data_IF_816216711521
#
_entry.id   IF_816216711521
#
_cell.length_a   1.000
_cell.length_b   1.000
_cell.length_c   1.000
_cell.angle_alpha   90.00
_cell.angle_beta   90.00
_cell.angle_gamma   90.00
#
_symmetry.space_group_name_H-M   'P 1'
#
loop_
_entity.id
_entity.type
_entity.pdbx_description
1 polymer ?
#
# COMPACT_ATOMS: atom_id res chain seq x y z
N UNK A 1 6.19 13.60 24.38
CA UNK A 1 5.04 13.98 23.79
C UNK A 1 5.20 13.07 22.68
N UNK A 2 4.51 11.72 22.26
CA UNK A 2 4.40 10.89 21.11
C UNK A 2 3.43 11.18 19.95
N UNK A 3 3.89 11.38 19.39
CA UNK A 3 2.76 12.46 18.21
C UNK A 3 2.51 10.59 17.22
N UNK A 4 2.08 10.04 17.94
CA UNK A 4 1.76 8.24 17.40
C UNK A 4 0.31 8.52 16.82
N UNK A 5 0.16 8.27 15.61
CA UNK A 5 -1.57 8.41 14.90
C UNK A 5 -1.08 6.80 14.36
N UNK A 6 -1.70 6.04 15.57
CA UNK A 6 -1.79 3.99 14.83
C UNK A 6 -2.54 3.82 14.10
N UNK A 7 -2.63 2.47 13.47
CA UNK A 7 -3.37 2.35 12.45
C UNK A 7 -4.23 1.63 13.14
N UNK A 8 -5.75 1.46 12.51
CA UNK A 8 -6.90 1.07 13.69
C UNK A 8 -6.86 -0.53 13.53
N UNK A 9 -6.80 -0.75 12.11
CA UNK A 9 -7.16 -2.30 11.69
C UNK A 9 -5.89 -2.73 10.88
N UNK A 10 -5.62 -4.40 10.56
CA UNK A 10 -5.25 -4.64 9.65
C UNK A 10 -5.40 -4.05 7.91
N UNK A 11 -4.71 -3.46 7.50
CA UNK A 11 -4.81 -2.92 6.26
C UNK A 11 -5.19 -3.75 4.68
N UNK A 12 -6.48 -3.03 4.32
CA UNK A 12 -7.29 -3.77 3.22
C UNK A 12 -6.33 -3.81 1.76
N UNK A 13 -6.43 -4.75 1.16
CA UNK A 13 -5.41 -5.28 -0.24
C UNK A 13 -6.65 -5.72 -1.43
N UNK A 14 -6.57 -4.48 -2.03
CA UNK A 14 -7.27 -4.85 -3.22
C UNK A 14 -6.68 -4.96 -4.70
N UNK A 15 -6.33 -6.65 -5.11
CA UNK A 15 -5.50 -6.53 -6.57
C UNK A 15 -6.15 -6.68 -7.43
N UNK A 16 -6.48 -5.35 -8.64
CA UNK A 16 -7.39 -5.71 -9.52
C UNK A 16 -6.59 -5.89 -10.52
N UNK A 17 -6.91 -5.96 -12.19
CA UNK A 17 -6.17 -6.02 -12.83
C UNK A 17 -5.17 -5.56 -13.25
N UNK A 18 -5.36 -4.21 -13.23
CA UNK A 18 -3.66 -3.03 -13.18
C UNK A 18 -3.28 -2.56 -12.27
N UNK A 19 -3.92 -2.89 -10.80
CA UNK A 19 -3.01 -1.70 -9.93
C UNK A 19 -3.33 -3.02 -8.84
N UNK A 20 -2.48 -2.80 -7.82
CA UNK A 20 -2.97 -3.00 -6.65
C UNK A 20 -3.44 -1.37 -5.95
N UNK A 21 -4.47 -1.68 -4.68
CA UNK A 21 -5.06 -0.40 -3.53
C UNK A 21 -4.43 -1.25 -2.27
N UNK A 22 -4.09 -0.07 -1.45
CA UNK A 22 -3.96 -0.58 -0.20
C UNK A 22 -4.86 0.65 0.48
N UNK A 23 -5.51 -0.03 1.16
CA UNK A 23 -6.63 1.03 2.11
C UNK A 23 -6.43 0.80 3.64
N UNK A 24 -5.99 1.58 4.55
CA UNK A 24 -6.00 1.51 5.96
C UNK A 24 -6.61 2.85 6.43
N UNK A 25 -7.32 2.56 7.94
CA UNK A 25 -7.71 3.63 8.53
C UNK A 25 -6.55 3.83 10.13
N UNK A 26 -6.48 5.33 10.31
CA UNK A 26 -5.09 5.86 11.39
C UNK A 26 -6.88 6.38 12.15
N UNK A 27 -6.69 6.23 13.56
CA UNK A 27 -6.73 7.18 15.27
C UNK A 27 -7.25 8.25 14.88
N UNK A 28 -6.73 9.51 14.17
CA UNK A 28 -6.70 10.81 13.76
C UNK A 28 -6.34 10.76 12.54
N UNK A 29 -6.48 11.82 11.14
CA UNK A 29 -6.11 11.98 10.04
C UNK A 29 -4.67 11.79 10.14
N UNK A 30 -4.32 11.83 9.12
CA UNK A 30 -3.44 11.19 8.82
C UNK A 30 -2.59 12.19 8.20
N UNK A 31 -1.25 13.00 8.12
CA UNK A 31 -1.16 14.07 7.75
C UNK A 31 0.36 13.94 7.44
N UNK A 32 0.84 12.59 6.43
CA UNK A 32 2.39 12.63 5.75
C UNK A 32 2.31 12.65 4.11
N UNK A 33 3.33 11.43 3.89
CA UNK A 33 3.15 10.60 3.00
C UNK A 33 3.42 9.14 2.98
N UNK A 34 2.83 8.81 1.94
CA UNK A 34 2.86 7.05 2.05
C UNK A 34 3.95 6.97 0.63
N UNK A 35 4.38 6.18 0.76
CA UNK A 35 5.52 5.96 -0.19
C UNK A 35 5.90 4.18 -0.31
N UNK A 36 6.76 3.81 -1.85
CA UNK A 36 7.10 2.71 -2.56
C UNK A 36 8.35 2.59 -1.73
N UNK A 37 9.14 1.45 -0.20
CA UNK A 37 10.59 1.92 0.04
C UNK A 37 11.14 1.84 -1.17
N UNK A 38 11.98 2.58 -0.98
CA UNK A 38 13.22 2.60 -2.33
C UNK A 38 13.05 3.31 -2.96
N UNK A 39 11.44 4.44 -3.58
CA UNK A 39 10.91 4.77 -4.53
C UNK A 39 10.65 5.71 -3.97
N UNK A 40 10.98 6.81 -3.00
CA UNK A 40 10.88 7.78 -3.02
C UNK A 40 10.78 9.00 -3.31
N UNK A 41 12.04 9.06 -4.32
CA UNK A 41 12.38 10.03 -5.43
C UNK A 41 11.47 9.84 -6.92
N UNK A 42 10.39 9.15 -6.95
CA UNK A 42 9.57 8.58 -7.91
C UNK A 42 8.37 9.02 -7.94
N UNK A 43 8.09 10.38 -8.26
CA UNK A 43 6.57 10.79 -8.10
C UNK A 43 5.20 10.10 -8.19
N UNK A 44 5.30 9.17 -8.75
CA UNK A 44 4.47 8.22 -9.21
C UNK A 44 4.44 7.06 -8.21
N UNK A 45 5.13 7.33 -7.22
CA UNK A 45 5.51 6.37 -5.91
C UNK A 45 5.16 6.90 -4.75
N UNK A 46 4.61 7.79 -4.64
CA UNK A 46 4.52 8.93 -3.35
C UNK A 46 3.31 9.70 -3.14
N UNK A 47 2.69 9.27 -2.43
CA UNK A 47 1.20 9.63 -2.24
C UNK A 47 1.35 11.01 -0.98
N UNK A 48 1.19 12.32 -1.13
CA UNK A 48 0.81 13.29 -0.06
C UNK A 48 -0.56 13.45 0.32
N UNK A 49 -0.42 13.26 1.64
CA UNK A 49 -1.81 13.41 2.52
C UNK A 49 -2.02 14.81 3.49
N UNK A 50 -0.84 15.63 3.17
CA UNK A 50 -0.71 16.63 4.05
C UNK A 50 -2.29 17.82 4.55
N UNK A 51 -2.86 17.26 3.98
CA UNK A 51 -4.21 18.20 3.59
C UNK A 51 -5.63 17.37 4.29
N UNK A 52 -5.09 15.88 4.61
CA UNK A 52 -6.38 15.00 4.49
C UNK A 52 -7.14 15.37 6.10
N UNK A 53 -8.15 14.90 5.77
CA UNK A 53 -9.62 15.03 7.01
C UNK A 53 -9.74 13.76 7.42
N UNK A 54 -9.03 12.87 6.23
CA UNK A 54 -10.42 11.25 6.52
C UNK A 54 -9.09 10.40 7.29
N UNK A 55 -9.98 9.85 8.06
CA UNK A 55 -9.30 8.64 8.71
C UNK A 55 -8.49 7.17 8.06
N UNK A 56 -9.64 7.08 7.05
CA UNK A 56 -9.19 6.84 5.70
C UNK A 56 -7.75 7.04 5.09
N UNK A 57 -6.69 6.41 4.68
CA UNK A 57 -5.72 6.86 3.31
C UNK A 57 -5.99 5.38 2.41
N UNK A 58 -5.83 5.55 0.77
CA UNK A 58 -5.74 5.43 -0.04
C UNK A 58 -4.87 5.25 -1.06
N UNK A 59 -3.97 3.88 -0.89
CA UNK A 59 -2.85 4.27 -1.79
C UNK A 59 -3.10 3.13 -3.09
N UNK A 60 -2.27 3.49 -3.89
CA UNK A 60 -2.70 2.68 -4.94
C UNK A 60 -1.25 2.27 -5.76
N UNK A 61 -0.89 1.38 -5.95
CA UNK A 61 0.43 1.31 -7.16
C UNK A 61 -0.07 0.44 -8.63
N UNK A 62 0.14 0.97 -9.59
CA UNK A 62 0.05 0.00 -10.85
C UNK A 62 0.97 -1.15 -11.10
N UNK A 63 0.49 -2.10 -11.43
CA UNK A 63 1.30 -3.26 -11.29
C UNK A 63 2.54 -3.29 -12.20
N UNK A 64 3.77 -3.47 -11.48
CA UNK A 64 4.77 -3.77 -12.47
C UNK A 64 5.51 -2.24 -11.97
N UNK A 65 4.80 -1.35 -11.65
CA UNK A 65 5.63 -0.06 -11.13
C UNK A 65 6.37 -0.08 -9.96
N UNK A 66 6.74 1.09 -9.47
CA UNK A 66 7.31 1.41 -8.15
C UNK A 66 8.23 -0.06 -7.13
N UNK A 67 9.57 -0.51 -8.59
CA UNK A 67 10.09 -1.83 -8.34
C UNK A 67 9.37 -3.41 -7.47
N UNK A 68 7.94 -3.53 -7.68
CA UNK A 68 6.92 -4.14 -7.76
C UNK A 68 7.92 -5.44 -8.48
N UNK A 69 8.00 -6.59 -7.78
CA UNK A 69 8.76 -7.62 -8.34
C UNK A 69 7.61 -9.07 -8.61
N UNK A 70 7.66 -9.13 -9.32
CA UNK A 70 6.51 -10.77 -9.60
C UNK A 70 7.43 -11.75 -8.99
N UNK A 71 6.70 -12.26 -8.47
CA UNK A 71 7.45 -14.01 -8.11
C UNK A 71 6.20 -15.21 -8.91
N UNK A 72 6.74 -16.12 -9.32
CA UNK A 72 6.14 -16.99 -9.78
C UNK A 72 5.90 -17.88 -8.69
N UNK A 73 5.38 -18.63 -8.12
CA UNK A 73 5.12 -20.05 -7.37
C UNK A 73 4.57 -21.07 -8.37
N UNK A 74 6.04 -22.11 -8.68
CA UNK A 74 6.23 -23.19 -9.02
C UNK A 74 5.02 -24.20 -8.00
N UNK A 75 3.83 -24.36 -8.73
CA UNK A 75 2.96 -25.07 -7.81
C UNK A 75 3.90 -27.09 -7.85
N UNK A 76 4.09 -26.86 -6.90
CA UNK A 76 4.97 -28.82 -6.57
C UNK A 76 3.30 -28.59 -5.81
N UNK A 77 2.46 -29.05 -6.71
CA UNK A 77 0.99 -30.03 -6.04
C UNK A 77 1.04 -31.09 -7.52
N UNK A 78 2.20 -32.37 -7.29
CA UNK A 78 1.38 -33.37 -8.13
C UNK A 78 0.18 -33.77 -7.65
N UNK A 79 -0.59 -33.61 -8.42
CA UNK A 79 -1.53 -34.52 -8.50
C UNK A 79 -1.54 -35.54 -7.59
N UNK A 80 -1.55 -36.81 -6.92
CA UNK A 80 -0.85 -37.93 -6.66
C UNK A 80 -2.74 -38.36 -6.56
N UNK A 81 -2.79 -39.29 -7.37
CA UNK A 81 -4.01 -39.91 -7.31
C UNK A 81 -5.01 -40.50 -5.53
#
# INVERSE_FOLDING_TARGET
MSLSNPIVDIPEVQCMEDRMKLTFHTVKPFRGRVFVKGMVNKDQCVNSFIGNRKLEVQFEVINGQCNMRRSRKVNHQKETL
#
